data_IF_498742661504
#
_entry.id   IF_498742661504
#
_cell.length_a   1.000
_cell.length_b   1.000
_cell.length_c   1.000
_cell.angle_alpha   90.00
_cell.angle_beta   90.00
_cell.angle_gamma   90.00
#
_symmetry.space_group_name_H-M   'P 1'
#
loop_
_entity.id
_entity.type
_entity.pdbx_description
1 polymer ?
#
# COMPACT_ATOMS: atom_id res chain seq x y z
N UNK A 1 7.19 -12.90 -14.99
CA UNK A 1 6.60 -13.33 -14.13
C UNK A 1 4.60 -12.73 -14.18
N UNK A 2 4.23 -13.89 -14.46
CA UNK A 2 2.74 -13.45 -14.61
C UNK A 2 1.90 -12.41 -13.63
N UNK A 3 0.44 -11.13 -14.21
CA UNK A 3 -0.41 -10.81 -13.25
C UNK A 3 -0.95 -11.54 -12.47
N UNK A 4 -1.18 -11.10 -11.31
CA UNK A 4 -2.09 -11.98 -10.54
C UNK A 4 -2.83 -11.20 -9.94
N UNK A 5 -4.51 -11.36 -9.46
CA UNK A 5 -5.41 -10.51 -8.98
C UNK A 5 -5.82 -11.21 -7.68
N UNK A 6 -6.15 -10.84 -6.45
CA UNK A 6 -6.88 -11.60 -5.26
C UNK A 6 -8.05 -10.49 -4.84
N UNK A 7 -9.51 -10.66 -4.88
CA UNK A 7 -10.37 -10.00 -4.41
C UNK A 7 -10.37 -10.62 -2.73
N UNK A 8 -10.97 -9.41 -1.95
CA UNK A 8 -11.05 -9.94 -0.58
C UNK A 8 -12.62 -8.98 0.01
N UNK A 9 -12.74 -9.68 1.35
CA UNK A 9 -14.30 -8.45 2.00
C UNK A 9 -14.17 -6.86 1.38
N UNK A 10 -13.23 -6.14 1.89
CA UNK A 10 -12.98 -5.18 1.48
C UNK A 10 -11.36 -4.65 0.85
N UNK A 11 -11.00 -5.68 -0.27
CA UNK A 11 -9.61 -5.20 -0.55
C UNK A 11 -9.46 -5.71 -1.42
N UNK A 12 -8.97 -5.66 -2.72
CA UNK A 12 -8.20 -6.23 -3.91
C UNK A 12 -6.80 -6.14 -4.28
N UNK A 13 -6.44 -7.15 -4.66
CA UNK A 13 -4.72 -6.57 -4.38
C UNK A 13 -4.12 -7.60 -5.93
N UNK A 14 -3.72 -6.94 -6.39
CA UNK A 14 -2.91 -7.37 -7.63
C UNK A 14 -1.04 -7.18 -7.24
N UNK A 15 -0.55 -7.58 -8.58
CA UNK A 15 1.15 -7.94 -8.53
C UNK A 15 1.63 -8.14 -10.38
N UNK A 16 2.43 -6.80 -10.35
CA UNK A 16 2.26 -6.54 -11.85
C UNK A 16 3.92 -6.31 -12.28
N UNK A 17 4.51 -6.96 -12.49
CA UNK A 17 6.00 -6.20 -12.78
C UNK A 17 6.85 -5.48 -11.81
N UNK A 18 7.11 -6.12 -10.18
CA UNK A 18 6.98 -5.35 -9.28
C UNK A 18 6.36 -4.76 -8.64
N UNK A 19 5.19 -4.59 -8.99
CA UNK A 19 4.62 -3.55 -8.20
C UNK A 19 2.98 -3.98 -7.31
N UNK A 20 2.93 -3.98 -6.49
CA UNK A 20 1.82 -4.82 -5.91
C UNK A 20 0.63 -2.92 -5.78
N UNK A 21 -0.15 -3.17 -6.60
CA UNK A 21 -0.81 -2.37 -5.96
C UNK A 21 -2.77 -3.13 -5.24
N UNK A 22 -2.42 -2.08 -4.19
CA UNK A 22 -3.68 -3.04 -3.36
C UNK A 22 -4.95 -1.58 -3.25
N UNK A 23 -6.40 -2.12 -3.46
CA UNK A 23 -7.38 -1.04 -3.50
C UNK A 23 -8.32 -1.29 -2.62
N UNK A 24 -8.71 -0.54 -1.63
CA UNK A 24 -9.17 -0.74 -0.24
C UNK A 24 -10.42 -0.17 -0.19
N UNK A 25 -11.52 -0.43 -0.09
CA UNK A 25 -12.63 0.28 -0.14
C UNK A 25 -13.76 0.03 0.84
N UNK A 26 -14.64 0.79 1.71
CA UNK A 26 -15.89 1.02 2.19
C UNK A 26 -14.91 1.30 4.16
N UNK A 27 -15.45 0.24 5.17
CA UNK A 27 -15.17 1.10 6.10
C UNK A 27 -14.43 -0.28 7.15
N UNK A 28 -12.90 0.32 7.44
CA UNK A 28 -12.08 -0.92 7.82
C UNK A 28 -12.18 -1.13 9.01
N UNK A 29 -12.27 -2.42 9.76
CA UNK A 29 -12.72 -2.74 11.03
C UNK A 29 -11.12 -3.48 11.44
N UNK A 30 -10.69 -4.29 12.78
CA UNK A 30 -9.65 -4.88 13.00
C UNK A 30 -9.52 -6.24 12.27
N UNK A 31 -11.44 -6.74 12.08
CA UNK A 31 -10.79 -8.18 11.23
C UNK A 31 -10.80 -7.77 9.57
N UNK A 32 -11.03 -6.57 8.95
CA UNK A 32 -10.96 -6.33 7.36
C UNK A 32 -9.30 -5.98 7.45
N UNK A 33 -8.79 -5.09 8.15
CA UNK A 33 -7.53 -5.24 8.48
C UNK A 33 -6.47 -5.97 8.37
N UNK A 34 -6.53 -7.12 9.58
CA UNK A 34 -6.17 -8.61 9.45
C UNK A 34 -6.12 -9.00 8.32
N UNK A 35 -7.66 -8.91 7.49
CA UNK A 35 -7.54 -9.73 6.64
C UNK A 35 -6.51 -9.54 5.50
N UNK A 36 -6.95 -8.50 5.12
CA UNK A 36 -5.66 -7.33 4.16
C UNK A 36 -4.33 -7.42 4.74
N UNK A 37 -3.82 -7.80 5.61
CA UNK A 37 -2.46 -7.47 6.31
C UNK A 37 -2.01 -9.44 6.14
N UNK A 38 -2.65 -10.18 6.09
CA UNK A 38 -2.03 -11.64 6.03
C UNK A 38 -2.01 -11.56 4.86
N UNK A 39 -3.03 -11.17 3.80
CA UNK A 39 -3.02 -11.35 2.14
C UNK A 39 -1.80 -10.65 1.60
N UNK A 40 -1.67 -9.18 2.11
CA UNK A 40 -0.57 -8.67 1.56
C UNK A 40 0.98 -9.45 2.02
N UNK A 41 1.19 -10.05 2.97
CA UNK A 41 2.12 -10.25 3.83
C UNK A 41 2.38 -11.84 3.10
N UNK A 42 1.41 -12.32 3.11
CA UNK A 42 1.55 -14.02 2.29
C UNK A 42 2.09 -13.67 0.71
N UNK A 43 1.48 -12.35 -0.12
CA UNK A 43 2.14 -11.91 -1.44
C UNK A 43 3.65 -11.93 -1.19
N UNK A 44 3.98 -11.07 -0.13
CA UNK A 44 5.42 -10.29 -0.46
C UNK A 44 5.80 -11.46 0.17
N UNK A 45 5.63 -12.28 1.33
CA UNK A 45 6.92 -13.79 1.32
C UNK A 45 6.99 -14.11 0.50
N UNK A 46 5.89 -14.36 -0.55
CA UNK A 46 5.63 -15.17 -1.82
C UNK A 46 7.44 -14.69 -2.84
N UNK A 47 7.22 -13.61 -2.47
CA UNK A 47 8.21 -12.59 -3.66
C UNK A 47 9.68 -13.10 -3.22
N UNK A 48 10.16 -13.75 -2.08
CA UNK A 48 11.37 -14.38 -1.88
C UNK A 48 12.62 -13.15 -1.23
N UNK A 49 12.15 -12.18 -0.82
CA UNK A 49 12.72 -10.92 -0.75
C UNK A 49 13.27 -9.90 -1.73
N UNK A 50 12.46 -10.27 -2.86
CA UNK A 50 13.02 -9.62 -4.50
C UNK A 50 12.13 -7.77 -3.78
N UNK A 51 12.90 -6.93 -4.55
CA UNK A 51 12.34 -6.03 -4.42
C UNK A 51 11.09 -5.33 -4.75
N UNK A 52 9.91 -4.86 -3.75
CA UNK A 52 8.58 -4.51 -5.28
C UNK A 52 8.24 -2.97 -4.83
N UNK A 53 7.16 -2.13 -4.77
CA UNK A 53 7.08 -1.20 -4.84
C UNK A 53 5.40 -1.37 -4.25
N UNK A 54 5.18 -0.59 -4.01
CA UNK A 54 3.06 -0.63 -3.49
C UNK A 54 2.65 0.36 -3.84
N UNK A 55 1.35 0.33 -4.47
CA UNK A 55 0.60 1.66 -4.61
C UNK A 55 -0.94 0.88 -3.87
N UNK A 56 -0.84 1.70 -2.89
CA UNK A 56 -2.37 1.50 -2.19
C UNK A 56 -3.54 2.60 -2.60
N UNK A 57 -4.39 2.27 -3.00
CA UNK A 57 -5.60 3.28 -3.40
C UNK A 57 -6.68 2.93 -2.61
N UNK A 58 -6.83 4.18 -1.81
CA UNK A 58 -7.43 4.12 -0.50
C UNK A 58 -8.78 5.36 -0.69
N UNK A 59 -9.15 5.49 -2.15
CA UNK A 59 -9.93 6.79 -2.51
C UNK A 59 -11.36 6.39 -1.96
N UNK A 60 -11.46 4.77 -2.33
CA UNK A 60 -13.13 4.59 -1.83
C UNK A 60 -13.29 4.25 -0.34
N UNK A 61 -12.02 4.39 0.70
CA UNK A 61 -12.33 3.66 1.77
C UNK A 61 -13.24 5.08 2.94
N UNK A 62 -14.42 4.76 2.98
CA UNK A 62 -15.21 5.37 3.84
C UNK A 62 -14.92 6.22 5.55
N UNK A 63 -13.96 5.03 6.35
CA UNK A 63 -13.30 5.07 7.87
C UNK A 63 -12.65 4.23 8.14
N UNK A 64 -12.04 4.05 8.83
CA UNK A 64 -11.71 3.21 9.78
C UNK A 64 -11.67 3.17 11.62
N UNK A 65 -11.36 2.09 12.17
CA UNK A 65 -11.84 2.23 13.42
C UNK A 65 -10.10 2.20 14.03
N UNK A 66 -9.87 2.30 15.29
CA UNK A 66 -8.86 2.68 15.89
C UNK A 66 -7.86 1.38 15.64
N UNK A 67 -8.01 0.31 16.12
CA UNK A 67 -7.71 -0.96 15.48
C UNK A 67 -7.21 -1.23 14.67
N UNK A 68 -8.00 -0.65 13.84
CA UNK A 68 -7.42 -1.03 12.24
C UNK A 68 -6.42 -0.16 11.95
N UNK A 69 -6.66 1.02 12.06
CA UNK A 69 -5.26 2.09 12.41
C UNK A 69 -4.04 1.50 13.14
N UNK A 70 -3.89 0.34 14.03
CA UNK A 70 -2.84 -0.54 14.31
C UNK A 70 -2.58 -1.29 13.59
N UNK A 71 -3.23 -1.65 13.17
CA UNK A 71 -2.73 -3.15 12.06
C UNK A 71 -2.08 -1.66 11.17
N UNK A 72 -2.79 -1.25 10.35
CA UNK A 72 -1.99 -0.51 9.61
C UNK A 72 -0.43 0.03 9.81
N UNK A 73 -0.47 0.32 10.71
CA UNK A 73 0.69 0.99 11.15
C UNK A 73 1.71 0.01 11.29
N UNK A 74 1.44 -1.18 11.46
CA UNK A 74 2.31 -2.65 11.77
C UNK A 74 2.72 -3.13 10.07
N UNK A 75 1.84 -2.73 8.98
CA UNK A 75 1.65 -3.09 7.98
C UNK A 75 3.56 -2.16 7.55
N UNK A 76 2.87 -1.05 7.94
CA UNK A 76 3.87 0.21 7.44
C UNK A 76 5.33 0.33 7.70
N UNK A 77 4.96 -0.41 9.08
CA UNK A 77 6.81 -0.23 9.41
C UNK A 77 7.23 -1.45 9.26
N UNK A 78 6.39 -2.64 8.69
CA UNK A 78 7.40 -4.10 8.33
C UNK A 78 7.64 -4.32 6.84
N UNK A 79 6.94 -3.52 6.29
CA UNK A 79 7.03 -3.76 4.78
C UNK A 79 8.47 -3.37 4.25
N UNK A 80 9.32 -2.43 4.19
CA UNK A 80 10.25 -1.96 3.99
C UNK A 80 11.55 -2.75 4.43
N UNK A 81 11.19 -3.88 5.88
CA UNK A 81 12.36 -4.96 5.60
C UNK A 81 12.16 -6.28 5.15
N UNK A 82 10.77 -5.96 4.21
CA UNK A 82 10.05 -7.01 2.96
C UNK A 82 10.94 -7.22 2.10
N UNK A 83 11.12 -6.23 1.59
CA UNK A 83 11.71 -5.13 0.27
C UNK A 83 10.72 -3.96 0.08
N UNK A 84 10.10 -3.62 0.23
CA UNK A 84 9.82 -2.12 -0.09
C UNK A 84 10.81 -1.63 -0.49
N UNK A 85 10.26 -1.02 -1.45
CA UNK A 85 11.50 0.05 -2.17
C UNK A 85 10.91 1.27 -2.55
N UNK A 86 9.55 1.34 -2.53
CA UNK A 86 8.88 2.92 -3.01
C UNK A 86 7.17 1.98 -2.82
N UNK A 87 6.33 3.48 -2.27
CA UNK A 87 4.81 3.44 -2.05
C UNK A 87 4.54 4.94 -2.66
N UNK A 88 3.09 4.73 -2.78
CA UNK A 88 2.20 5.85 -3.17
C UNK A 88 1.26 5.58 -2.88
N UNK A 89 0.54 6.62 -2.43
CA UNK A 89 -1.20 6.34 -1.85
C UNK A 89 -1.84 7.02 -3.12
N UNK A 90 -2.56 6.53 -3.25
CA UNK A 90 -4.21 7.36 -3.88
C UNK A 90 -5.09 7.56 -2.91
N UNK A 91 -5.02 9.12 -2.72
CA UNK A 91 -6.62 9.41 -1.87
C UNK A 91 -7.45 9.89 -2.39
N UNK A 92 -8.58 10.40 -1.82
CA UNK A 92 -9.53 11.15 -2.05
C UNK A 92 -9.96 12.63 -1.15
N UNK A 93 -9.84 13.95 -1.22
CA UNK A 93 -9.83 15.27 0.08
C UNK A 93 -8.65 14.75 1.10
N UNK A 94 -8.28 16.38 0.96
CA UNK A 94 -7.60 16.45 1.94
C UNK A 94 -7.77 15.67 3.41
N UNK A 95 -8.92 15.37 3.71
CA UNK A 95 -9.33 15.04 5.26
C UNK A 95 -8.53 13.56 5.42
N UNK A 96 -8.52 12.75 4.43
CA UNK A 96 -8.23 11.34 4.29
C UNK A 96 -6.84 11.55 4.76
N UNK A 97 -6.04 12.16 3.52
CA UNK A 97 -4.70 12.24 4.21
C UNK A 97 -4.00 12.53 5.44
N UNK A 98 -4.93 14.08 5.87
CA UNK A 98 -4.79 14.42 7.42
C UNK A 98 -4.86 13.31 8.09
N UNK A 99 -6.37 12.50 8.23
CA UNK A 99 -6.35 11.62 9.34
C UNK A 99 -5.24 10.68 9.13
N UNK A 100 -4.49 10.16 7.72
CA UNK A 100 -3.47 9.17 8.00
C UNK A 100 -1.91 10.08 8.75
N UNK A 101 -1.95 10.99 8.35
CA UNK A 101 -1.07 11.61 9.59
C UNK A 101 -1.05 11.79 10.46
N UNK A 102 -1.85 12.57 11.32
CA UNK A 102 -2.41 11.95 12.55
C UNK A 102 -2.49 10.66 13.28
N UNK A 103 -2.84 9.72 12.63
CA UNK A 103 -2.72 8.36 13.15
C UNK A 103 -1.73 7.34 12.57
N UNK A 104 -0.60 7.85 11.93
CA UNK A 104 0.07 6.81 11.48
C UNK A 104 1.68 8.42 11.42
N UNK A 105 2.43 8.74 11.91
CA UNK A 105 3.04 9.80 12.34
C UNK A 105 4.05 9.60 11.59
N UNK A 106 4.30 8.17 11.58
CA UNK A 106 5.94 7.78 10.95
C UNK A 106 5.79 7.72 9.15
N UNK A 107 4.51 8.15 8.73
CA UNK A 107 4.54 8.75 7.00
C UNK A 107 5.04 9.96 6.64
N UNK A 108 5.35 10.61 7.54
CA UNK A 108 6.41 12.21 7.62
C UNK A 108 7.49 12.19 7.34
N UNK A 109 8.00 10.49 8.39
CA UNK A 109 10.07 10.38 7.66
C UNK A 109 9.93 9.52 6.94
N UNK A 110 8.73 8.72 6.11
CA UNK A 110 8.92 7.60 4.91
C UNK A 110 8.73 8.29 3.41
N UNK A 111 9.78 8.53 2.82
CA UNK A 111 9.49 8.75 1.35
C UNK A 111 8.09 8.50 0.68
N UNK A 112 7.18 8.17 1.30
CA UNK A 112 5.84 7.76 0.33
C UNK A 112 4.92 9.09 0.45
N UNK A 113 4.26 8.93 -1.05
CA UNK A 113 3.55 10.28 -1.84
C UNK A 113 2.39 9.60 -1.84
N UNK A 114 1.69 10.94 -2.36
CA UNK A 114 0.69 10.86 -1.80
C UNK A 114 -0.27 11.52 -3.56
N UNK A 115 -0.86 11.08 -3.83
CA UNK A 115 -1.25 10.91 -5.19
C UNK A 115 -3.14 11.08 -5.19
N UNK A 116 -3.53 11.87 -6.09
CA UNK A 116 -5.03 12.00 -6.33
C UNK A 116 -5.74 11.26 -7.64
N UNK A 117 -4.65 11.14 -8.16
CA UNK A 117 -4.96 10.35 -9.56
C UNK A 117 -3.90 8.87 -9.73
N UNK A 118 -4.64 7.95 -9.73
CA UNK A 118 -3.81 6.53 -10.00
C UNK A 118 -2.79 6.57 -10.93
N UNK A 119 -3.28 7.04 -11.85
CA UNK A 119 -1.92 6.73 -13.42
C UNK A 119 -1.13 7.30 -12.76
N UNK A 120 -0.94 8.96 -12.75
CA UNK A 120 0.17 9.51 -12.31
C UNK A 120 1.08 9.10 -10.74
N UNK A 121 0.04 8.07 -10.21
CA UNK A 121 0.70 7.29 -8.95
C UNK A 121 1.50 6.36 -9.46
N UNK A 122 1.02 5.50 -10.12
CA UNK A 122 1.21 4.55 -10.89
C UNK A 122 3.05 4.50 -12.00
N UNK A 123 2.78 5.72 -12.70
CA UNK A 123 3.83 6.11 -13.17
C UNK A 123 5.03 6.63 -12.51
N UNK A 124 4.65 7.26 -11.38
CA UNK A 124 5.93 7.46 -10.29
C UNK A 124 6.63 6.26 -10.00
N UNK A 125 5.70 5.18 -9.06
CA UNK A 125 6.23 3.83 -8.53
C UNK A 125 6.93 3.09 -9.63
N UNK A 126 6.45 3.16 -10.94
CA UNK A 126 7.25 2.24 -11.87
C UNK A 126 8.61 2.96 -12.32
N UNK A 127 9.05 4.36 -12.64
CA UNK A 127 10.11 5.40 -12.16
C UNK A 127 10.79 5.11 -11.51
N UNK A 128 10.55 4.98 -10.05
CA UNK A 128 11.16 4.82 -9.09
C UNK A 128 11.75 3.42 -8.62
N UNK A 129 10.97 2.67 -8.88
CA UNK A 129 11.55 0.94 -8.79
C UNK A 129 12.25 0.76 -10.14
N UNK A 130 12.52 0.97 -11.23
CA UNK A 130 13.39 1.17 -12.12
C UNK A 130 14.48 1.73 -11.90
N UNK A 131 14.99 3.20 -11.00
CA UNK A 131 15.65 3.62 -10.40
C UNK A 131 16.51 3.32 -9.59
N UNK A 132 15.55 2.18 -8.53
CA UNK A 132 16.00 1.63 -7.95
C UNK A 132 16.97 0.51 -8.22
N UNK A 133 16.43 -0.61 -8.95
CA UNK A 133 16.61 -1.80 -9.45
C UNK A 133 17.56 -2.04 -10.71
N UNK A 134 17.71 -0.82 -11.67
CA UNK A 134 17.90 -0.50 -12.95
C UNK A 134 18.74 0.48 -12.81
N UNK A 135 19.18 0.90 -11.73
CA UNK A 135 20.25 2.16 -12.06
C UNK A 135 21.04 1.97 -13.03
N UNK A 136 21.38 3.05 -13.59
CA UNK A 136 22.13 3.19 -15.43
C UNK A 136 23.06 4.44 -14.73
#
# INVERSE_FOLDING_TARGET
MLAMTRNFSNSSISYKDGVITSTLHGIFNESSAEEYKEQLFELVMGLNKKPFALLADISQVEGATPEAFDIVKRIINRLPEMGLVAKAYVYHGPVVRGIMFQRIPELKRLDYLFFTDIDEARLWLLQEYKRKFHPV
#
